data_IF_587324492080
#
_entry.id   IF_587324492080
#
_cell.length_a   1.000
_cell.length_b   1.000
_cell.length_c   1.000
_cell.angle_alpha   90.00
_cell.angle_beta   90.00
_cell.angle_gamma   90.00
#
_symmetry.space_group_name_H-M   'P 1'
#
loop_
_entity.id
_entity.type
_entity.pdbx_description
1 polymer ?
#
# COMPACT_ATOMS: atom_id res chain seq x y z
N UNK A 1 3.67 -25.43 23.36
CA UNK A 1 2.90 -24.71 23.83
C UNK A 1 2.13 -24.66 22.46
N UNK A 2 0.68 -24.22 22.82
CA UNK A 2 -0.30 -23.78 21.27
C UNK A 2 -0.35 -22.25 21.50
N UNK A 3 0.20 -22.07 20.16
CA UNK A 3 -0.19 -20.23 19.92
C UNK A 3 -1.74 -20.03 19.93
N UNK A 4 -1.33 -18.98 20.23
CA UNK A 4 -3.34 -18.49 20.78
C UNK A 4 -3.20 -17.33 19.62
N UNK A 5 -4.27 -16.62 19.08
CA UNK A 5 -4.60 -15.70 18.31
C UNK A 5 -4.15 -14.39 19.06
N UNK A 6 -4.34 -14.90 20.61
CA UNK A 6 -4.44 -13.31 21.23
C UNK A 6 -3.09 -13.46 21.32
N UNK A 7 -2.09 -13.84 21.46
CA UNK A 7 -1.00 -14.47 21.97
C UNK A 7 0.34 -13.94 20.88
N UNK A 8 -0.27 -14.26 19.37
CA UNK A 8 0.24 -13.67 18.22
C UNK A 8 0.33 -12.90 17.58
N UNK A 9 -1.37 -11.92 18.46
CA UNK A 9 -1.14 -10.45 17.79
C UNK A 9 -0.99 -9.21 18.97
N UNK A 10 -0.64 -10.08 20.44
CA UNK A 10 0.10 -9.75 21.29
C UNK A 10 2.16 -8.85 20.64
N UNK A 11 2.35 -10.17 20.38
CA UNK A 11 3.49 -10.23 20.35
C UNK A 11 4.29 -9.13 18.53
N UNK A 12 3.41 -9.25 17.98
CA UNK A 12 3.01 -8.27 16.66
C UNK A 12 2.53 -7.06 16.54
N UNK A 13 1.80 -6.78 17.64
CA UNK A 13 1.07 -5.21 17.66
C UNK A 13 2.00 -4.05 17.51
N UNK A 14 3.10 -4.30 17.95
CA UNK A 14 3.91 -2.89 17.12
C UNK A 14 3.85 -3.17 15.78
N UNK A 15 3.95 -4.14 15.05
CA UNK A 15 4.36 -4.42 13.73
C UNK A 15 2.97 -4.19 13.22
N UNK A 16 2.02 -4.67 13.39
CA UNK A 16 0.83 -4.40 12.92
C UNK A 16 0.73 -2.79 13.08
N UNK A 17 0.83 -1.79 14.07
CA UNK A 17 0.44 -0.99 14.26
C UNK A 17 1.21 0.49 13.30
N UNK A 18 2.42 -0.38 12.84
CA UNK A 18 3.46 0.26 12.11
C UNK A 18 3.24 0.60 10.60
N UNK A 19 2.52 -0.70 10.17
CA UNK A 19 2.17 -0.11 8.86
C UNK A 19 0.88 0.80 9.01
N UNK A 20 0.27 1.28 9.75
CA UNK A 20 -0.56 2.88 9.43
C UNK A 20 -0.23 4.09 9.62
N UNK A 21 1.71 3.90 9.66
CA UNK A 21 2.24 4.97 9.73
C UNK A 21 2.03 5.13 8.06
N UNK A 22 2.97 4.50 6.97
CA UNK A 22 2.69 4.91 5.27
C UNK A 22 1.14 5.37 5.15
N UNK A 23 0.31 4.95 5.70
CA UNK A 23 -0.97 5.38 5.35
C UNK A 23 -1.50 6.52 5.32
N UNK A 24 -0.97 7.14 6.24
CA UNK A 24 -0.87 8.59 7.06
C UNK A 24 -0.17 9.49 5.85
N UNK A 25 0.64 9.30 5.90
CA UNK A 25 1.87 10.00 5.20
C UNK A 25 1.16 9.75 3.76
N UNK A 26 0.69 8.83 3.00
CA UNK A 26 0.42 9.09 1.80
C UNK A 26 -0.96 9.95 1.68
N UNK A 27 -1.56 9.83 2.30
CA UNK A 27 -2.84 10.86 2.41
C UNK A 27 -2.11 12.50 2.75
N UNK A 28 -1.58 12.45 3.91
CA UNK A 28 -0.45 13.99 3.49
C UNK A 28 -0.27 14.24 2.39
N UNK A 29 0.78 13.56 1.86
CA UNK A 29 1.17 13.88 0.76
C UNK A 29 -0.31 14.22 -0.78
N UNK A 30 -0.57 13.74 -1.19
CA UNK A 30 -2.00 13.11 -1.25
C UNK A 30 -3.00 14.62 -1.50
N UNK A 31 -2.84 15.29 -0.40
CA UNK A 31 -3.93 16.33 0.32
C UNK A 31 -5.14 15.13 0.61
N UNK A 32 -5.61 14.38 0.03
CA UNK A 32 -6.89 13.20 0.39
C UNK A 32 -7.39 13.31 1.60
N UNK A 33 -8.71 13.66 2.13
CA UNK A 33 -9.17 13.17 3.29
C UNK A 33 -9.64 11.75 2.91
N UNK A 34 -9.70 10.83 4.57
CA UNK A 34 -10.14 9.74 4.78
C UNK A 34 -11.75 9.63 3.70
N UNK A 35 -12.66 10.06 3.89
CA UNK A 35 -13.78 9.95 3.41
C UNK A 35 -13.75 9.88 1.51
N UNK A 36 -12.62 10.74 1.15
CA UNK A 36 -12.74 10.63 -0.52
C UNK A 36 -12.04 9.41 -0.83
N UNK A 37 -11.92 8.42 0.43
CA UNK A 37 -11.25 7.10 0.03
C UNK A 37 -12.41 6.25 -0.62
N UNK A 38 -12.32 5.86 -2.22
CA UNK A 38 -13.72 5.50 -2.39
C UNK A 38 -13.75 3.82 -2.31
N UNK A 39 -12.33 3.66 -2.48
CA UNK A 39 -12.21 1.59 -1.73
C UNK A 39 -10.95 1.48 -1.41
N UNK A 40 -10.57 0.37 -0.88
CA UNK A 40 -9.78 -0.17 0.15
C UNK A 40 -9.71 -1.38 -0.78
N UNK A 41 -8.35 -1.70 -1.81
CA UNK A 41 -7.83 -3.15 -2.21
C UNK A 41 -6.86 -3.72 -0.88
N UNK A 42 -7.14 -4.34 -0.70
CA UNK A 42 -5.83 -5.52 0.04
C UNK A 42 -5.16 -6.18 -0.85
N UNK A 43 -4.01 -6.32 -0.80
CA UNK A 43 -3.21 -6.99 -1.69
C UNK A 43 -1.78 -8.10 -0.89
N UNK A 44 -1.90 -9.15 -0.82
CA UNK A 44 -0.53 -9.72 -0.23
C UNK A 44 -1.05 -10.29 0.87
N UNK A 45 -0.64 -11.88 0.95
CA UNK A 45 -1.00 -13.07 1.78
C UNK A 45 -0.88 -12.11 3.24
N UNK A 46 -0.45 -11.65 3.79
CA UNK A 46 0.01 -11.16 5.23
C UNK A 46 -1.97 -10.33 5.54
N UNK A 47 -2.58 -9.50 4.35
CA UNK A 47 -3.52 -8.74 4.56
C UNK A 47 -4.42 -9.66 4.82
N UNK A 48 -4.04 -10.88 4.90
CA UNK A 48 -5.46 -12.04 5.77
C UNK A 48 -5.46 -12.16 7.14
N UNK A 49 -4.91 -11.45 7.68
CA UNK A 49 -4.88 -11.80 9.29
C UNK A 49 -5.63 -10.73 9.48
N UNK A 50 -6.74 -11.06 10.56
CA UNK A 50 -7.44 -10.38 11.07
C UNK A 50 -7.00 -9.17 11.74
N UNK A 51 -6.30 -9.02 12.32
CA UNK A 51 -5.76 -7.82 13.44
C UNK A 51 -5.10 -6.45 12.40
N UNK A 52 -5.27 -6.69 11.07
CA UNK A 52 -4.31 -6.15 10.24
C UNK A 52 -6.03 -5.66 9.04
N UNK A 53 -6.77 -6.41 8.70
CA UNK A 53 -8.35 -5.61 8.61
C UNK A 53 -9.02 -5.29 9.02
N UNK A 54 -8.46 -5.65 10.58
CA UNK A 54 -9.41 -4.80 11.87
C UNK A 54 -8.42 -3.02 11.53
N UNK A 55 -7.25 -3.30 11.77
CA UNK A 55 -6.71 -2.37 12.28
C UNK A 55 -7.00 -0.82 10.67
N UNK A 56 -6.24 -1.53 9.54
CA UNK A 56 -7.36 -0.77 8.45
C UNK A 56 -8.89 -0.32 8.05
N UNK A 57 -9.91 -0.95 8.52
CA UNK A 57 -11.09 -0.51 8.63
C UNK A 57 -11.31 0.72 9.69
N UNK A 58 -11.05 0.22 10.75
CA UNK A 58 -10.73 1.10 11.81
C UNK A 58 -10.37 2.69 11.34
N UNK A 59 -9.60 2.38 10.96
CA UNK A 59 -8.61 3.71 10.35
C UNK A 59 -9.59 4.51 9.40
N UNK A 60 -10.08 4.11 8.42
CA UNK A 60 -11.00 4.87 7.66
C UNK A 60 -12.09 4.73 8.10
N UNK A 61 -12.85 4.68 9.99
CA UNK A 61 -13.88 4.69 10.07
C UNK A 61 -14.97 3.81 9.79
N UNK A 62 -14.24 2.74 9.66
CA UNK A 62 -15.15 1.43 9.69
C UNK A 62 -15.76 1.34 7.87
N UNK A 63 -14.99 1.41 7.25
CA UNK A 63 -15.18 0.85 5.54
C UNK A 63 -14.43 -0.13 5.70
N UNK A 64 -15.34 -1.11 5.20
CA UNK A 64 -15.00 -2.45 4.57
C UNK A 64 -14.23 -2.20 3.21
N UNK A 65 -13.24 -2.76 3.41
CA UNK A 65 -12.40 -3.32 2.37
C UNK A 65 -12.99 -4.25 1.38
N UNK A 66 -12.19 -4.20 0.04
CA UNK A 66 -12.72 -4.50 -1.29
C UNK A 66 -12.24 -6.32 -1.32
N UNK A 67 -13.51 -7.38 -1.47
CA UNK A 67 -13.08 -8.20 -1.42
C UNK A 67 -13.07 -9.44 -2.75
N UNK A 68 -13.42 -8.62 -3.80
CA UNK A 68 -13.24 -9.00 -4.75
C UNK A 68 -12.25 -9.08 -5.95
N UNK A 69 -11.00 -8.92 -5.16
CA UNK A 69 -9.65 -9.36 -5.51
C UNK A 69 -8.79 -10.23 -5.28
N UNK A 70 -8.25 -11.39 -5.65
CA UNK A 70 -7.37 -12.27 -4.83
C UNK A 70 -6.28 -11.57 -4.77
N UNK A 71 -5.59 -11.72 -3.12
CA UNK A 71 -4.94 -10.90 -2.59
C UNK A 71 -3.28 -11.05 -3.40
N UNK A 72 -3.38 -12.82 -3.60
CA UNK A 72 -1.86 -13.73 -3.67
C UNK A 72 -1.77 -13.43 -5.29
N UNK A 73 -2.60 -12.95 -6.27
CA UNK A 73 -2.41 -12.65 -7.43
C UNK A 73 -2.33 -11.63 -8.12
N UNK A 74 -3.06 -10.77 -7.88
CA UNK A 74 -3.65 -9.20 -8.21
C UNK A 74 -2.40 -8.74 -9.14
N UNK A 75 -1.27 -9.18 -7.79
CA UNK A 75 -0.16 -8.30 -8.79
C UNK A 75 0.14 -8.78 -10.17
N UNK A 76 0.53 -10.54 -10.05
CA UNK A 76 0.81 -11.12 -11.50
C UNK A 76 0.10 -10.52 -12.26
N UNK A 77 -1.59 -10.86 -12.02
CA UNK A 77 -2.43 -10.56 -13.24
C UNK A 77 -2.14 -8.54 -13.67
N UNK A 78 -2.16 -7.61 -13.21
CA UNK A 78 -1.48 -6.42 -13.51
C UNK A 78 -0.38 -6.36 -14.00
N UNK A 79 0.62 -7.61 -13.65
CA UNK A 79 1.99 -7.42 -14.48
C UNK A 79 1.78 -7.83 -15.90
N UNK A 80 0.97 -9.16 -15.90
CA UNK A 80 0.45 -9.49 -17.27
C UNK A 80 0.18 -8.51 -18.26
N UNK A 81 -0.98 -7.94 -17.89
CA UNK A 81 -2.20 -6.71 -18.07
C UNK A 81 -0.55 -5.72 -19.09
N UNK A 82 -0.08 -5.13 -18.38
CA UNK A 82 1.38 -4.52 -18.40
C UNK A 82 1.82 -4.99 -19.59
N UNK A 83 2.12 -6.10 -19.64
CA UNK A 83 2.88 -6.97 -20.17
C UNK A 83 2.20 -7.12 -21.66
N UNK A 84 0.96 -7.34 -21.97
CA UNK A 84 0.05 -7.60 -23.47
C UNK A 84 0.34 -6.24 -23.78
N UNK A 85 0.08 -4.46 -22.80
CA UNK A 85 0.03 -3.82 -23.80
C UNK A 85 1.45 -3.65 -24.22
N UNK A 86 2.51 -3.89 -23.77
CA UNK A 86 3.94 -3.85 -24.20
C UNK A 86 4.22 -4.43 -25.25
N UNK A 87 3.78 -5.33 -25.41
CA UNK A 87 3.43 -6.34 -26.73
C UNK A 87 2.59 -5.98 -27.74
N UNK A 88 1.91 -5.28 -27.46
CA UNK A 88 1.06 -4.76 -28.76
C UNK A 88 -0.22 -5.87 -28.76
N UNK A 89 -0.17 -6.87 -27.96
CA UNK A 89 -1.61 -7.78 -28.00
C UNK A 89 -2.69 -7.35 -26.93
N UNK A 90 -2.46 -6.00 -26.23
CA UNK A 90 -3.66 -5.39 -25.26
C UNK A 90 -4.94 -4.44 -26.46
N UNK A 91 -5.94 -4.66 -25.77
CA UNK A 91 -6.64 -4.03 -26.06
C UNK A 91 -6.64 -2.25 -25.93
N UNK A 92 -6.71 -1.36 -26.38
CA UNK A 92 -6.50 0.03 -26.13
C UNK A 92 -6.95 0.43 -25.38
N UNK A 93 -6.32 1.88 -24.56
CA UNK A 93 -7.03 2.86 -23.60
C UNK A 93 -6.91 2.27 -22.08
N UNK A 94 -5.41 2.49 -21.72
CA UNK A 94 -4.83 2.15 -20.65
C UNK A 94 -3.86 2.83 -20.23
N UNK A 95 -3.40 3.93 -19.51
CA UNK A 95 -2.65 4.78 -19.42
C UNK A 95 -2.06 4.64 -18.35
N UNK A 96 -0.98 4.50 -17.45
CA UNK A 96 -0.52 4.36 -16.38
C UNK A 96 0.73 5.47 -16.15
N UNK A 97 0.48 6.23 -14.70
CA UNK A 97 1.28 7.21 -14.69
C UNK A 97 1.88 6.83 -12.94
N UNK A 98 2.98 7.40 -12.65
CA UNK A 98 4.04 6.36 -11.96
C UNK A 98 4.67 7.49 -11.17
N UNK A 99 5.52 7.36 -9.86
CA UNK A 99 6.09 8.42 -9.07
C UNK A 99 7.33 7.74 -8.19
N UNK A 100 8.32 8.65 -8.51
CA UNK A 100 9.32 7.88 -7.67
C UNK A 100 9.00 8.21 -5.95
N UNK A 101 9.48 6.83 -5.31
CA UNK A 101 9.34 7.35 -4.00
C UNK A 101 9.86 8.27 -3.02
N UNK A 102 11.10 8.37 -3.58
CA UNK A 102 11.73 8.83 -2.54
C UNK A 102 12.51 10.06 -3.55
N UNK A 103 13.00 10.61 -2.59
CA UNK A 103 13.42 12.13 -2.67
C UNK A 103 15.03 11.80 -3.64
N UNK A 104 15.30 12.53 -4.88
CA UNK A 104 16.75 12.29 -5.14
C UNK A 104 17.60 13.52 -4.80
N UNK A 105 18.59 13.60 -4.69
CA UNK A 105 19.38 14.90 -3.60
C UNK A 105 21.09 14.39 -4.03
N UNK A 106 21.68 15.09 -3.53
CA UNK A 106 23.01 15.20 -3.93
C UNK A 106 23.74 15.69 -2.86
N UNK A 107 25.06 15.09 -1.96
CA UNK A 107 25.79 16.20 -0.81
C UNK A 107 26.40 17.18 -1.13
N UNK A 108 26.48 17.82 -0.66
CA UNK A 108 27.06 19.33 -0.76
C UNK A 108 27.74 19.59 0.73
N UNK A 109 28.74 20.87 0.30
CA UNK A 109 29.71 20.89 1.32
C UNK A 109 29.01 21.53 2.44
N UNK A 110 29.91 20.87 3.60
CA UNK A 110 28.82 20.60 4.71
C UNK A 110 28.40 19.97 5.01
N UNK A 111 28.62 18.87 4.28
CA UNK A 111 27.60 17.37 4.37
C UNK A 111 26.14 17.11 4.60
N UNK A 112 25.76 17.86 3.83
CA UNK A 112 24.17 18.50 3.80
C UNK A 112 23.97 17.31 2.28
N UNK A 113 22.32 16.62 2.89
CA UNK A 113 21.44 16.71 1.27
C UNK A 113 20.90 17.38 0.88
N UNK A 114 21.20 17.87 -0.50
CA UNK A 114 20.32 19.16 -1.31
C UNK A 114 19.53 17.98 -2.60
N UNK A 115 18.34 17.98 -2.17
CA UNK A 115 17.22 17.72 -2.59
C UNK A 115 17.02 18.31 -4.16
N UNK A 116 17.14 17.39 -5.31
CA UNK A 116 16.78 17.56 -7.14
C UNK A 116 15.67 17.48 -7.36
N UNK A 117 15.19 15.96 -6.83
CA UNK A 117 13.50 15.75 -7.24
C UNK A 117 13.12 15.02 -5.91
N UNK A 118 11.94 15.63 -5.57
CA UNK A 118 11.17 15.76 -4.49
C UNK A 118 9.90 15.06 -4.61
#
# INVERSE_FOLDING_TARGET
ETLTRARFEEINNDLFKNTLGPVKQVLEDSGLKKNQIDEIVLVGGSTRIPKVQQLIKDFFNGKEPNRGINPDEAVAYGAAVQAGILSGEGGQDLLLLDVTPLTLGIETVGGVMTKLIS
#
